data_IF_296495104281
#
_entry.id   IF_296495104281
#
_cell.length_a   1.000
_cell.length_b   1.000
_cell.length_c   1.000
_cell.angle_alpha   90.00
_cell.angle_beta   90.00
_cell.angle_gamma   90.00
#
_symmetry.space_group_name_H-M   'P 1'
#
loop_
_entity.id
_entity.type
_entity.pdbx_description
1 polymer ?
#
# COMPACT_ATOMS: atom_id res chain seq x y z
N UNK A 1 -6.95 -17.96 3.28
CA UNK A 1 -8.30 -17.09 2.85
C UNK A 1 -8.65 -16.47 1.83
N UNK A 2 -9.78 -15.90 1.20
CA UNK A 2 -9.72 -15.52 0.20
C UNK A 2 -10.97 -14.21 0.42
N UNK A 3 -10.57 -13.31 -0.60
CA UNK A 3 -11.90 -12.21 -0.71
C UNK A 3 -12.91 -12.26 -0.36
N UNK A 4 -13.76 -11.45 0.95
CA UNK A 4 -14.97 -11.74 1.14
C UNK A 4 -15.02 -12.88 1.88
N UNK A 5 -13.40 -13.49 3.08
CA UNK A 5 -14.41 -15.03 3.80
C UNK A 5 -14.52 -14.06 5.23
N UNK A 6 -14.89 -15.19 6.33
CA UNK A 6 -15.49 -14.21 7.43
C UNK A 6 -14.42 -14.18 8.06
N UNK A 7 -14.33 -13.12 9.27
CA UNK A 7 -13.72 -12.45 10.30
C UNK A 7 -14.33 -12.69 11.99
N UNK A 8 -13.14 -12.95 12.23
CA UNK A 8 -13.43 -13.47 14.21
C UNK A 8 -13.33 -12.14 14.60
N UNK A 9 -12.56 -11.09 13.86
CA UNK A 9 -12.29 -9.91 14.25
C UNK A 9 -11.16 -8.51 13.71
N UNK A 10 -11.04 -7.78 14.15
CA UNK A 10 -9.57 -6.74 13.85
C UNK A 10 -8.53 -7.50 13.52
N UNK A 11 -7.61 -7.34 12.95
CA UNK A 11 -6.53 -7.61 12.60
C UNK A 11 -4.89 -7.49 13.89
N UNK A 12 -4.26 -8.11 14.05
CA UNK A 12 -3.84 -8.12 15.05
C UNK A 12 -2.51 -6.75 15.09
N UNK A 13 -1.87 -5.69 16.12
CA UNK A 13 -1.80 -4.65 15.74
C UNK A 13 0.02 -4.84 15.61
N UNK A 14 0.24 -3.97 14.51
CA UNK A 14 1.98 -3.65 14.01
C UNK A 14 2.26 -3.68 15.49
N UNK A 15 4.03 -4.24 15.52
CA UNK A 15 4.88 -3.52 16.41
C UNK A 15 5.22 -2.17 16.53
N UNK A 16 4.91 -1.66 15.65
CA UNK A 16 5.67 0.07 14.96
C UNK A 16 4.00 0.73 15.22
N UNK A 17 2.93 0.43 14.88
CA UNK A 17 1.47 1.11 14.66
C UNK A 17 0.58 1.04 15.75
N UNK A 18 0.91 -0.02 16.68
CA UNK A 18 0.38 -0.47 17.74
C UNK A 18 -1.41 -0.09 17.97
N UNK A 19 -1.94 -0.44 16.90
CA UNK A 19 -3.28 -0.39 16.33
C UNK A 19 -3.75 -1.64 15.67
N UNK A 20 -5.12 -2.13 16.34
CA UNK A 20 -5.55 -3.35 15.91
C UNK A 20 -6.08 -2.97 14.67
N UNK A 21 -6.10 -3.67 13.87
CA UNK A 21 -6.53 -3.41 12.43
C UNK A 21 -5.98 -2.24 11.21
N UNK A 22 -5.24 -2.02 12.05
CA UNK A 22 -4.03 -1.23 11.06
C UNK A 22 -2.38 -1.71 11.10
N UNK A 23 -1.95 -1.55 9.75
CA UNK A 23 -0.36 -1.55 9.74
C UNK A 23 0.52 -0.82 8.56
N UNK A 24 1.17 -0.08 8.82
CA UNK A 24 2.29 0.95 7.73
C UNK A 24 2.28 -0.03 6.75
N UNK A 25 3.07 0.76 5.66
CA UNK A 25 3.63 0.21 4.47
C UNK A 25 4.73 -0.64 5.07
N UNK A 26 5.50 -0.44 5.58
CA UNK A 26 6.78 -0.71 6.09
C UNK A 26 6.90 -1.95 6.75
N UNK A 27 5.85 -2.34 7.81
CA UNK A 27 5.14 -3.10 8.31
C UNK A 27 4.73 -4.50 7.60
N UNK A 28 4.27 -4.32 6.48
CA UNK A 28 3.86 -5.21 5.71
C UNK A 28 5.05 -5.58 4.85
N UNK A 29 5.49 -4.48 4.40
CA UNK A 29 6.80 -5.56 3.93
C UNK A 29 7.95 -5.60 3.54
N UNK A 30 8.60 -5.03 5.18
CA UNK A 30 9.23 -6.20 6.17
C UNK A 30 8.80 -7.70 6.27
N UNK A 31 7.49 -7.74 6.80
CA UNK A 31 7.16 -9.04 7.08
C UNK A 31 6.80 -9.72 5.76
N UNK A 32 6.49 -9.29 4.27
CA UNK A 32 6.90 -10.21 3.19
C UNK A 32 8.03 -10.00 3.02
N UNK A 33 9.00 -9.46 3.16
CA UNK A 33 10.35 -9.72 3.07
C UNK A 33 10.98 -10.97 3.73
N UNK A 34 10.59 -10.83 5.34
CA UNK A 34 10.81 -12.19 6.05
C UNK A 34 10.11 -13.75 5.43
N UNK A 35 9.48 -13.45 4.44
CA UNK A 35 8.85 -14.52 4.05
C UNK A 35 7.48 -15.00 5.03
N UNK A 36 7.23 -14.15 6.09
CA UNK A 36 5.84 -14.70 6.30
C UNK A 36 4.58 -14.26 5.57
N UNK A 37 4.21 -15.59 5.44
CA UNK A 37 2.78 -15.44 5.05
C UNK A 37 3.04 -15.43 2.85
N UNK A 38 1.63 -15.26 2.31
CA UNK A 38 1.63 -14.80 0.94
C UNK A 38 0.55 -13.54 0.51
N UNK A 39 1.32 -12.97 -0.53
CA UNK A 39 0.21 -11.85 -1.48
C UNK A 39 -0.59 -12.30 -2.46
N UNK A 40 -1.19 -11.32 -3.21
CA UNK A 40 -1.94 -11.67 -3.91
C UNK A 40 -2.92 -10.63 -4.09
N UNK A 41 -3.45 -10.27 -5.79
CA UNK A 41 -4.35 -9.22 -6.19
C UNK A 41 -6.07 -10.11 -5.95
N UNK A 42 -6.89 -9.22 -5.86
CA UNK A 42 -8.01 -9.60 -5.72
C UNK A 42 -8.57 -9.76 -7.23
N UNK A 43 -9.92 -9.99 -7.39
CA UNK A 43 -10.49 -9.96 -8.63
C UNK A 43 -10.49 -7.95 -9.41
N UNK A 44 -10.59 -7.08 -8.63
CA UNK A 44 -10.36 -5.63 -8.63
C UNK A 44 -9.30 -5.40 -9.03
N UNK A 45 -7.78 -6.38 -8.61
CA UNK A 45 -6.31 -5.73 -8.51
C UNK A 45 -6.15 -5.18 -7.33
N UNK A 46 -6.70 -5.19 -6.51
CA UNK A 46 -6.65 -4.63 -5.18
C UNK A 46 -5.34 -5.70 -4.55
N UNK A 47 -4.52 -4.75 -3.87
CA UNK A 47 -3.51 -5.72 -3.13
C UNK A 47 -3.95 -6.37 -1.63
N UNK A 48 -3.33 -7.50 -1.75
CA UNK A 48 -3.93 -8.13 0.08
C UNK A 48 -2.36 -8.94 0.23
N UNK A 49 -2.03 -9.21 1.58
CA UNK A 49 -0.84 -10.37 2.33
C UNK A 49 -1.96 -10.91 2.86
N UNK A 50 -1.96 -12.44 2.76
CA UNK A 50 -2.23 -13.32 4.07
C UNK A 50 -0.99 -13.80 5.24
N UNK A 51 -1.08 -13.59 6.69
CA UNK A 51 0.29 -13.35 7.08
C UNK A 51 -0.58 -14.70 8.67
N UNK A 52 -0.22 -16.04 8.62
CA UNK A 52 -0.92 -17.25 8.95
C UNK A 52 -2.54 -16.83 9.12
N UNK A 53 -3.35 -16.56 10.09
CA UNK A 53 -4.92 -15.82 10.45
C UNK A 53 -4.86 -14.46 9.98
N UNK A 54 -3.99 -14.08 9.90
CA UNK A 54 -4.26 -12.31 9.59
C UNK A 54 -4.39 -12.03 8.17
N UNK A 55 -5.07 -11.63 8.09
CA UNK A 55 -5.57 -10.97 6.79
C UNK A 55 -5.18 -8.83 6.82
N UNK A 56 -4.36 -8.20 5.51
CA UNK A 56 -4.16 -7.29 5.36
C UNK A 56 -5.05 -6.89 4.14
N UNK A 57 -5.50 -5.84 3.44
CA UNK A 57 -5.70 -5.10 2.25
C UNK A 57 -4.84 -3.55 2.49
N UNK A 58 -3.98 -4.21 1.45
CA UNK A 58 -3.15 -2.26 1.16
C UNK A 58 -2.67 -2.16 -0.19
N UNK A 59 -2.44 -0.77 -0.05
CA UNK A 59 -1.90 -0.12 -1.08
C UNK A 59 -0.15 -0.36 -1.52
N UNK A 60 0.22 -0.91 -2.56
CA UNK A 60 1.36 -0.77 -3.34
C UNK A 60 1.99 0.32 -4.45
N UNK A 61 3.38 -0.12 -4.75
CA UNK A 61 3.24 1.25 -5.25
C UNK A 61 2.56 1.05 -6.98
N UNK A 62 2.52 0.03 -7.74
CA UNK A 62 1.67 -0.81 -8.39
C UNK A 62 0.13 -0.26 -8.34
N UNK A 63 -0.63 -0.22 -6.81
CA UNK A 63 -1.42 0.33 -6.88
C UNK A 63 -2.09 1.69 -7.14
N UNK A 64 -0.91 2.59 -6.35
CA UNK A 64 -1.02 3.93 -6.10
C UNK A 64 -0.60 4.45 -7.64
N UNK A 65 0.31 4.09 -8.54
CA UNK A 65 0.05 4.10 -9.78
C UNK A 65 -1.06 4.39 -11.34
N UNK A 66 -1.70 2.74 -10.56
CA UNK A 66 -3.58 2.98 -11.21
C UNK A 66 -4.28 3.87 -10.69
N UNK A 67 -4.02 4.44 -9.19
CA UNK A 67 -5.07 5.50 -8.42
C UNK A 67 -5.03 6.53 -9.70
N UNK A 68 -3.26 6.63 -9.62
CA UNK A 68 -2.91 8.47 -10.34
C UNK A 68 -3.12 8.00 -11.75
N UNK A 69 -3.29 6.94 -12.38
CA UNK A 69 -4.12 6.86 -13.89
C UNK A 69 -6.00 7.66 -13.54
N UNK A 70 -6.27 6.73 -12.89
CA UNK A 70 -7.63 7.43 -12.92
C UNK A 70 -7.36 9.57 -11.90
N UNK A 71 -6.66 9.58 -11.27
CA UNK A 71 -7.03 10.76 -10.93
C UNK A 71 -6.70 11.68 -12.37
N UNK A 72 -5.33 11.76 -13.32
CA UNK A 72 -5.23 12.43 -14.21
C UNK A 72 -6.19 12.00 -15.06
N UNK A 73 -6.44 10.96 -15.48
CA UNK A 73 -8.03 10.84 -16.31
C UNK A 73 -8.88 11.44 -16.52
N UNK A 74 -9.48 11.94 -15.32
CA UNK A 74 -10.78 12.55 -14.37
C UNK A 74 -10.40 14.08 -14.24
N UNK A 75 -9.41 14.52 -14.31
CA UNK A 75 -8.77 15.72 -14.48
C UNK A 75 -8.89 16.78 -12.92
N UNK A 76 -8.25 15.71 -11.81
CA UNK A 76 -8.78 15.66 -10.63
C UNK A 76 -7.64 16.85 -9.93
N UNK A 77 -7.37 17.26 -9.00
CA UNK A 77 -6.22 18.38 -8.79
C UNK A 77 -4.85 18.40 -8.12
N UNK A 78 -4.62 16.82 -7.93
CA UNK A 78 -3.84 15.21 -7.12
C UNK A 78 -4.28 14.69 -6.21
N UNK A 79 -3.27 14.67 -5.62
CA UNK A 79 -3.65 13.28 -4.66
C UNK A 79 -3.49 13.74 -2.82
N UNK A 80 -3.74 13.11 -1.96
CA UNK A 80 -3.35 13.50 -0.52
C UNK A 80 -2.99 12.06 -0.17
N UNK A 81 -1.94 11.74 0.59
CA UNK A 81 -1.53 10.92 0.95
C UNK A 81 -1.37 10.70 2.40
N UNK A 82 -1.95 9.41 3.38
CA UNK A 82 -2.06 9.14 4.46
C UNK A 82 -1.47 8.32 4.89
N UNK A 83 -0.21 8.05 5.69
CA UNK A 83 0.39 9.80 5.84
C UNK A 83 2.08 8.81 5.68
N UNK A 84 2.49 10.19 5.62
CA UNK A 84 3.98 10.56 5.18
C UNK A 84 5.02 9.24 5.91
N UNK A 85 4.79 9.19 7.48
CA UNK A 85 5.48 8.46 7.91
C UNK A 85 4.94 6.65 8.24
N UNK A 86 4.20 6.78 7.06
CA UNK A 86 3.42 4.99 6.71
C UNK A 86 3.56 4.41 5.87
N UNK A 87 4.64 5.17 4.93
CA UNK A 87 5.33 4.98 4.25
C UNK A 87 6.64 4.24 4.50
N UNK A 88 7.48 3.60 3.37
CA UNK A 88 9.15 2.77 3.74
C UNK A 88 9.49 4.06 3.38
N UNK A 89 9.47 5.27 5.06
CA UNK A 89 10.44 6.68 4.81
C UNK A 89 11.69 6.36 4.76
N UNK A 90 12.54 4.85 5.15
CA UNK A 90 13.70 4.76 5.66
C UNK A 90 14.09 3.68 4.39
N UNK A 91 13.74 3.14 3.39
CA UNK A 91 13.91 2.35 2.39
C UNK A 91 13.91 1.17 3.42
N UNK A 92 13.42 0.97 4.48
CA UNK A 92 13.68 -0.75 4.86
C UNK A 92 13.40 -1.62 3.90
N UNK A 93 12.68 -1.51 2.90
CA UNK A 93 11.75 -2.93 2.07
C UNK A 93 12.65 -2.58 -0.25
N UNK A 94 13.13 -1.48 0.31
CA UNK A 94 13.85 -0.78 -0.87
C UNK A 94 14.21 0.34 -1.08
N UNK A 95 13.49 1.64 -2.22
CA UNK A 95 13.94 3.02 -1.65
C UNK A 95 13.21 3.35 -1.32
N UNK A 96 13.16 4.70 -0.82
CA UNK A 96 12.46 5.34 0.29
C UNK A 96 11.42 6.09 -0.85
N UNK A 97 10.60 6.49 0.60
CA UNK A 97 9.07 6.77 0.27
C UNK A 97 8.38 6.08 -1.67
N UNK A 98 8.15 5.10 -1.58
CA UNK A 98 7.71 4.06 -2.72
C UNK A 98 6.48 4.83 -2.89
N UNK A 99 5.69 4.82 -2.24
CA UNK A 99 3.85 5.41 -2.28
C UNK A 99 4.00 6.85 -3.16
N UNK A 100 4.72 8.01 -2.04
CA UNK A 100 4.93 9.14 -2.47
C UNK A 100 5.35 9.49 -3.74
N UNK A 101 7.13 8.35 -4.07
CA UNK A 101 7.68 8.63 -5.03
C UNK A 101 6.41 8.01 -6.42
N UNK A 102 6.18 7.00 -6.10
CA UNK A 102 4.82 7.00 -7.51
C UNK A 102 4.23 7.74 -7.22
N UNK A 103 2.98 8.74 -6.60
CA UNK A 103 2.37 9.78 -6.83
C UNK A 103 3.15 11.30 -7.73
N UNK A 104 4.47 11.69 -7.05
CA UNK A 104 5.30 12.43 -7.58
C UNK A 104 5.43 12.15 -9.04
N UNK A 105 5.99 11.09 -9.24
CA UNK A 105 6.40 10.91 -10.26
C UNK A 105 5.16 11.28 -11.62
N UNK A 106 4.20 10.58 -10.97
CA UNK A 106 2.57 10.39 -12.03
C UNK A 106 2.38 11.50 -12.01
N UNK A 107 2.59 12.72 -11.22
CA UNK A 107 1.59 13.93 -11.30
C UNK A 107 2.62 14.89 -11.84
N UNK A 108 3.77 14.66 -12.04
CA UNK A 108 5.07 15.61 -12.58
C UNK A 108 5.08 15.08 -14.38
N UNK A 109 4.21 14.61 -14.57
CA UNK A 109 4.50 13.87 -16.07
C UNK A 109 3.80 15.26 -17.07
N UNK A 110 2.69 16.30 -16.17
CA UNK A 110 2.61 17.50 -16.92
C UNK A 110 4.10 18.42 -17.34
N UNK A 111 5.27 18.47 -16.75
CA UNK A 111 6.38 18.93 -16.60
C UNK A 111 7.34 18.23 -17.65
N UNK A 112 7.21 17.08 -18.29
CA UNK A 112 7.93 16.10 -19.51
C UNK A 112 7.05 16.35 -20.78
N UNK A 113 5.89 17.28 -20.97
CA UNK A 113 5.31 17.25 -22.41
C UNK A 113 5.57 19.05 -22.55
N UNK A 114 6.22 20.08 -21.61
CA UNK A 114 6.68 20.85 -22.58
C UNK A 114 8.18 21.59 -22.58
#
# INVERSE_FOLDING_TARGET
>A
PAPGALVSGWGDEGQYTQTKGMLAYFEICMAEREGKGSSGLDEAGNSYAVFDNQWITYDTPSNILEKMKFVISTGLAGAAAWAVDMDDFRGLCGTPFPMLRAIATSLNVEALQT
#
